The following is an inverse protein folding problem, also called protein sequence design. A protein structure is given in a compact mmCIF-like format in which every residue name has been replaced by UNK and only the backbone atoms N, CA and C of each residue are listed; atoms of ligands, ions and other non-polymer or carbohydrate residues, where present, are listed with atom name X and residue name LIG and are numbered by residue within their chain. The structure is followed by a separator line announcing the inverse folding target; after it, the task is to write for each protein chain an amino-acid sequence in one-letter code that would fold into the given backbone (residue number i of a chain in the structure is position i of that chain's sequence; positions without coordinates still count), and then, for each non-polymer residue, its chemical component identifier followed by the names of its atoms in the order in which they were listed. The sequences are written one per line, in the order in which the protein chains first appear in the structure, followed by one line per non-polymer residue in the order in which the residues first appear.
data_IF_739116977276
#
_entry.id   IF_739116977276
#
_cell.length_a   1.000
_cell.length_b   1.000
_cell.length_c   1.000
_cell.angle_alpha   90.00
_cell.angle_beta   90.00
_cell.angle_gamma   90.00
#
_symmetry.space_group_name_H-M   'P 1'
#
loop_
_entity.id
_entity.type
_entity.pdbx_description
1 polymer ?
#
# COMPACT_ATOMS: atom_id res chain seq x y z
N UNK A 1 -11.00 -3.66 9.15
CA UNK A 1 -10.43 -4.95 10.11
C UNK A 1 -8.70 -4.65 9.86
N UNK A 2 -7.90 -4.57 11.13
CA UNK A 2 -6.47 -4.86 11.20
C UNK A 2 -6.09 -5.67 11.75
N UNK A 3 -5.08 -6.17 11.04
CA UNK A 3 -3.87 -7.49 12.28
C UNK A 3 -2.60 -7.07 11.95
N UNK A 4 -2.06 -7.12 13.13
CA UNK A 4 -0.94 -6.56 13.32
C UNK A 4 0.29 -7.93 13.49
N UNK A 5 0.98 -8.06 12.72
CA UNK A 5 1.87 -9.55 12.34
C UNK A 5 3.59 -8.82 12.93
N UNK A 6 3.61 -8.66 14.11
CA UNK A 6 4.81 -7.98 15.09
C UNK A 6 5.81 -8.70 14.27
N UNK A 7 6.24 -10.16 14.22
CA UNK A 7 7.36 -10.85 14.29
C UNK A 7 7.90 -10.54 12.51
N UNK A 8 7.12 -10.72 11.56
CA UNK A 8 6.76 -10.18 10.13
C UNK A 8 7.56 -8.36 9.94
N UNK A 9 7.36 -7.70 11.12
CA UNK A 9 7.48 -5.96 10.62
C UNK A 9 6.11 -5.65 10.19
N UNK A 10 4.85 -6.50 10.19
CA UNK A 10 3.97 -6.15 8.48
C UNK A 10 2.61 -5.45 9.29
N UNK A 11 1.48 -4.78 8.58
CA UNK A 11 0.75 -4.52 9.14
C UNK A 11 -0.58 -4.63 8.38
N UNK A 12 -1.46 -5.15 8.04
CA UNK A 12 -2.44 -5.62 7.41
C UNK A 12 -4.14 -4.62 7.91
N UNK A 13 -4.26 -3.84 6.81
CA UNK A 13 -5.60 -3.18 6.78
C UNK A 13 -6.84 -3.73 5.73
N UNK A 14 -7.72 -4.02 6.01
CA UNK A 14 -9.12 -4.34 5.19
C UNK A 14 -10.03 -3.22 5.70
N UNK A 15 -10.07 -2.43 4.57
CA UNK A 15 -11.04 -1.60 4.91
C UNK A 15 -12.21 -2.19 3.39
N UNK A 16 -13.73 -1.82 4.27
CA UNK A 16 -14.79 -2.62 3.80
C UNK A 16 -15.86 -1.38 3.71
N UNK A 17 -15.71 -0.38 2.61
CA UNK A 17 -16.46 0.71 2.77
C UNK A 17 -16.98 1.11 0.98
N UNK A 18 -17.59 0.36 0.11
CA UNK A 18 -17.67 0.74 -0.90
C UNK A 18 -16.78 1.32 -1.96
N UNK A 19 -16.76 1.99 -2.21
CA UNK A 19 -15.86 2.44 -3.31
C UNK A 19 -15.06 2.99 -2.89
N UNK A 20 -13.94 3.11 -1.56
CA UNK A 20 -13.79 3.27 -0.65
C UNK A 20 -13.29 2.37 -0.19
N UNK A 21 -13.68 0.81 -0.47
CA UNK A 21 -12.90 -0.44 -0.19
C UNK A 21 -11.21 -0.92 -0.66
N UNK A 22 -10.73 -1.24 0.48
CA UNK A 22 -9.55 -1.42 -0.33
C UNK A 22 -8.68 -2.81 1.31
N UNK A 23 -7.43 -2.92 0.50
CA UNK A 23 -6.39 -3.63 1.72
C UNK A 23 -5.65 -2.97 1.47
N UNK A 24 -4.82 -2.59 2.69
CA UNK A 24 -3.63 -2.11 2.95
C UNK A 24 -2.62 -2.71 3.74
N UNK A 25 -1.32 -2.40 2.99
CA UNK A 25 -0.14 -3.45 3.74
C UNK A 25 1.51 -2.55 4.15
N UNK A 26 1.19 -2.49 5.31
CA UNK A 26 2.72 -1.91 5.82
C UNK A 26 3.75 -2.63 6.27
N UNK A 27 4.55 -2.58 5.23
CA UNK A 27 6.22 -3.43 5.15
C UNK A 27 7.05 -2.58 5.83
N UNK A 28 7.52 -2.79 7.04
CA UNK A 28 7.60 -2.15 8.22
C UNK A 28 9.54 -2.27 7.74
N UNK A 29 9.55 -3.68 7.36
CA UNK A 29 10.94 -4.36 6.87
C UNK A 29 11.47 -3.89 5.89
N UNK A 30 10.81 -3.69 4.53
CA UNK A 30 10.95 -3.49 3.53
C UNK A 30 11.07 -1.89 3.02
N UNK A 31 10.13 -0.98 4.28
CA UNK A 31 9.64 0.05 4.12
C UNK A 31 9.10 1.00 2.91
N UNK A 32 7.80 -0.07 2.94
CA UNK A 32 6.84 0.48 1.58
C UNK A 32 5.24 -0.30 2.50
N UNK A 33 4.56 0.89 1.77
CA UNK A 33 3.14 0.64 1.67
C UNK A 33 2.49 0.48 0.70
N UNK A 34 1.73 -0.77 0.67
CA UNK A 34 0.85 -0.84 -0.85
C UNK A 34 -0.33 -1.22 -0.48
N UNK A 35 -1.16 -0.26 -0.93
CA UNK A 35 -2.91 -0.15 -1.02
C UNK A 35 -3.40 -0.46 -2.65
N UNK A 36 -4.05 -1.63 -2.03
CA UNK A 36 -4.87 -2.17 -3.29
C UNK A 36 -6.87 -1.61 -3.08
N UNK A 37 -6.93 -0.74 -3.92
CA UNK A 37 -8.25 -0.34 -4.17
C UNK A 37 -8.84 -0.90 -5.20
N UNK A 38 -10.05 -1.32 -4.73
CA UNK A 38 -10.77 -2.35 -5.58
C UNK A 38 -11.67 -1.52 -6.35
N UNK A 39 -12.18 -0.51 -6.05
CA UNK A 39 -12.77 0.65 -7.47
C UNK A 39 -12.15 0.73 -8.61
N UNK A 40 -10.50 1.18 -8.23
CA UNK A 40 -9.60 1.72 -9.34
C UNK A 40 -9.23 -0.24 -9.99
N UNK A 41 -8.89 -1.19 -9.86
CA UNK A 41 -8.47 -2.63 -9.79
C UNK A 41 -7.10 -1.77 -10.02
N UNK A 42 -6.25 -1.17 -8.72
CA UNK A 42 -5.26 -1.05 -9.08
C UNK A 42 -4.46 -0.86 -7.73
N UNK A 43 -2.82 -0.87 -7.53
CA UNK A 43 -2.16 -0.95 -6.56
C UNK A 43 -1.38 -0.08 -6.12
N UNK A 44 -1.45 0.81 -5.10
CA UNK A 44 -0.75 1.76 -5.06
C UNK A 44 0.39 1.91 -3.98
N UNK A 45 2.07 2.17 -4.25
CA UNK A 45 3.11 1.50 -3.60
C UNK A 45 3.36 3.23 -3.17
N UNK A 46 4.01 3.28 -2.07
CA UNK A 46 4.71 3.97 -1.30
C UNK A 46 5.80 3.66 -0.64
N UNK A 47 6.81 4.66 -0.37
CA UNK A 47 8.02 4.55 0.67
C UNK A 47 7.46 5.53 1.82
N UNK A 48 7.81 4.32 2.43
CA UNK A 48 7.64 5.01 4.49
C UNK A 48 8.33 6.01 4.79
N UNK A 49 8.22 7.20 5.10
CA UNK A 49 8.92 7.88 5.71
C UNK A 49 8.63 7.62 7.05
N UNK A 50 10.20 7.55 7.62
CA UNK A 50 10.08 6.44 9.18
C UNK A 50 9.63 7.95 10.20
N UNK A 51 10.35 8.93 9.86
CA UNK A 51 9.34 10.32 10.41
C UNK A 51 8.33 10.78 10.60
N UNK A 52 7.15 10.19 9.82
CA UNK A 52 5.70 10.12 9.40
C UNK A 52 5.45 9.06 9.90
N UNK A 53 5.76 8.21 10.01
CA UNK A 53 4.62 6.46 10.71
C UNK A 53 5.83 5.85 11.62
N UNK A 54 5.59 6.22 12.40
CA UNK A 54 6.04 5.86 13.93
C UNK A 54 6.19 4.31 14.06
N UNK A 55 6.91 3.72 14.00
CA UNK A 55 6.48 1.69 14.05
C UNK A 55 5.35 1.41 15.32
N UNK A 56 4.47 0.72 15.07
CA UNK A 56 3.64 0.44 15.70
C UNK A 56 2.81 0.61 16.56
N UNK A 57 2.13 1.69 16.43
CA UNK A 57 1.51 2.03 17.10
C UNK A 57 0.02 2.86 16.48
N UNK A 58 -1.11 1.68 16.92
CA UNK A 58 -2.63 2.03 16.28
C UNK A 58 -3.10 3.03 15.97
N UNK A 59 -2.37 4.26 16.82
CA UNK A 59 -2.67 5.93 16.53
C UNK A 59 -2.33 6.37 15.24
N UNK A 60 -0.48 5.92 14.97
CA UNK A 60 -0.54 6.82 13.81
C UNK A 60 -0.61 6.36 12.74
N UNK A 61 -0.98 4.81 12.73
CA UNK A 61 -1.76 4.51 11.44
C UNK A 61 -2.98 4.88 11.13
N UNK A 62 -3.87 4.31 12.41
CA UNK A 62 -5.18 5.65 12.07
C UNK A 62 -5.09 6.86 11.54
N UNK A 63 -4.13 7.61 11.67
CA UNK A 63 -4.05 8.91 11.84
C UNK A 63 -3.99 8.87 9.57
N UNK A 64 -2.31 8.25 9.44
CA UNK A 64 -2.06 7.80 8.31
C UNK A 64 -3.24 7.79 7.58
N UNK A 65 -4.17 6.78 7.66
CA UNK A 65 -5.29 6.27 6.85
C UNK A 65 -6.30 7.40 6.85
N UNK A 66 -6.46 8.03 7.69
CA UNK A 66 -7.10 9.42 7.66
C UNK A 66 -6.70 10.65 6.58
N UNK A 67 -5.59 10.55 6.80
CA UNK A 67 -5.01 11.87 5.63
C UNK A 67 -4.39 11.11 4.26
N UNK A 68 -3.56 9.98 4.26
CA UNK A 68 -3.30 9.52 3.23
C UNK A 68 -4.39 8.90 2.34
N UNK A 69 -5.35 8.31 2.79
CA UNK A 69 -6.41 7.38 1.96
C UNK A 69 -7.30 8.55 1.47
N UNK A 70 -7.69 9.65 2.09
CA UNK A 70 -8.71 10.83 1.59
C UNK A 70 -8.06 10.72 0.56
N UNK A 71 -6.66 11.12 0.15
CA UNK A 71 -5.98 11.51 -0.98
C UNK A 71 -5.85 10.84 -1.64
N UNK A 72 -5.66 9.31 -2.04
CA UNK A 72 -5.59 7.97 -2.54
C UNK A 72 -6.60 7.25 -2.68
N UNK A 73 -7.63 7.52 -2.15
CA UNK A 73 -9.29 7.76 -2.74
C UNK A 73 -9.98 8.48 -3.53
N UNK A 74 -9.13 9.98 -2.93
CA UNK A 74 -9.65 11.36 -4.36
C UNK A 74 -10.06 10.81 -5.68
N UNK A 75 -10.89 11.00 -6.49
CA UNK A 75 -11.34 10.56 -8.12
C UNK A 75 -10.47 11.85 -8.79
N UNK A 76 -10.02 12.89 -8.03
CA UNK A 76 -9.34 14.01 -8.47
C UNK A 76 -7.49 14.51 -8.31
N UNK A 77 -7.28 13.65 -6.94
CA UNK A 77 -5.64 13.47 -7.14
C UNK A 77 -4.86 12.34 -8.03
N UNK A 78 -4.33 12.93 -8.70
CA UNK A 78 -2.96 12.00 -9.48
C UNK A 78 -1.53 11.75 -9.21
N UNK A 79 -1.24 12.04 -8.12
CA UNK A 79 -0.01 12.23 -7.48
C UNK A 79 0.91 10.90 -7.81
N UNK A 80 0.27 10.09 -7.80
CA UNK A 80 0.60 8.47 -8.55
C UNK A 80 0.98 8.82 -9.60
N UNK A 81 2.53 9.13 -10.19
CA UNK A 81 2.89 9.14 -11.66
C UNK A 81 2.80 7.44 -11.68
N UNK A 82 1.87 7.01 -12.47
CA UNK A 82 1.37 6.20 -13.36
C UNK A 82 2.21 5.65 -14.17
N UNK A 83 2.98 4.93 -13.45
CA UNK A 83 4.10 3.58 -14.48
C UNK A 83 3.47 2.96 -14.30
N UNK A 84 3.18 2.20 -15.78
CA UNK A 84 2.67 1.15 -16.68
C UNK A 84 3.61 0.10 -16.14
N UNK A 85 2.97 -0.91 -15.59
CA UNK A 85 3.14 -1.86 -15.11
C UNK A 85 3.76 -2.84 -16.50
N UNK A 86 4.38 -2.10 -17.52
CA UNK A 86 4.73 -2.95 -18.87
C UNK A 86 6.09 -2.77 -18.90
N UNK A 87 6.73 -4.13 -18.42
CA UNK A 87 7.84 -4.94 -18.55
C UNK A 87 7.71 -5.96 -17.72
N UNK A 88 7.48 -7.43 -18.13
CA UNK A 88 7.30 -8.61 -17.78
C UNK A 88 8.63 -9.30 -17.08
N UNK A 89 9.77 -8.42 -17.21
CA UNK A 89 11.25 -8.47 -17.06
C UNK A 89 11.97 -7.62 -15.49
N UNK A 90 10.96 -6.39 -15.67
CA UNK A 90 11.38 -5.51 -14.64
C UNK A 90 10.78 -5.80 -12.76
N UNK A 91 9.82 -6.56 -13.28
CA UNK A 91 8.65 -7.34 -12.13
C UNK A 91 9.15 -7.79 -11.07
N UNK A 92 10.73 -8.87 -10.99
CA UNK A 92 10.95 -9.72 -9.98
C UNK A 92 12.09 -8.81 -9.28
N UNK A 93 12.71 -7.96 -9.82
CA UNK A 93 13.59 -6.91 -8.55
C UNK A 93 12.74 -6.08 -8.14
N UNK A 94 11.54 -5.39 -9.04
CA UNK A 94 10.58 -4.92 -7.83
C UNK A 94 9.98 -5.60 -6.62
N UNK A 95 9.94 -7.09 -6.64
CA UNK A 95 8.97 -7.76 -6.43
C UNK A 95 9.81 -8.52 -4.69
N UNK A 96 11.05 -8.44 -5.25
CA UNK A 96 12.37 -8.20 -4.39
C UNK A 96 12.35 -7.55 -3.26
N UNK A 97 12.65 -5.90 -3.84
CA UNK A 97 12.64 -4.78 -3.36
C UNK A 97 10.82 -4.56 -2.06
N UNK A 98 9.86 -4.94 -2.40
CA UNK A 98 8.80 -4.57 -1.98
C UNK A 98 8.46 -5.75 -0.61
N UNK A 99 8.92 -6.73 -1.27
CA UNK A 99 8.46 -8.10 -0.04
C UNK A 99 7.42 -9.05 -1.13
N UNK A 100 7.28 -10.26 -0.16
CA UNK A 100 6.25 -11.06 -0.45
C UNK A 100 4.99 -10.76 0.02
N UNK A 101 4.62 -9.90 0.68
CA UNK A 101 3.66 -9.80 0.78
C UNK A 101 2.56 -8.64 -0.22
N UNK A 102 3.41 -7.71 -0.37
CA UNK A 102 3.23 -6.48 -1.40
C UNK A 102 3.13 -7.36 -2.68
N UNK A 103 3.90 -8.28 -3.35
CA UNK A 103 3.83 -9.19 -4.43
C UNK A 103 2.58 -9.76 -4.26
N UNK A 104 1.92 -10.48 -3.51
CA UNK A 104 0.79 -11.27 -3.32
C UNK A 104 -0.09 -10.46 -3.59
N UNK A 105 -0.47 -9.02 -2.72
CA UNK A 105 -1.31 -8.08 -2.77
C UNK A 105 -1.37 -7.30 -4.37
N UNK A 106 -0.32 -7.13 -4.92
CA UNK A 106 -0.60 -6.50 -5.98
C UNK A 106 -0.09 -6.86 -7.41
N UNK A 107 0.48 -8.43 -7.16
CA UNK A 107 0.49 -9.08 -8.46
C UNK A 107 -0.90 -8.92 -9.39
N UNK A 108 -0.47 -8.98 -10.73
CA UNK A 108 -1.73 -8.70 -11.38
C UNK A 108 -2.53 -7.43 -11.29
N UNK A 109 -2.31 -6.57 -11.11
CA UNK A 109 -2.61 -5.25 -11.32
C UNK A 109 -1.48 -4.28 -11.53
N UNK A 110 -2.12 -2.91 -12.40
CA UNK A 110 -1.56 -1.82 -12.37
C UNK A 110 -0.87 -1.50 -10.95
N UNK A 111 0.11 -0.85 -10.99
CA UNK A 111 0.76 0.08 -9.78
C UNK A 111 1.34 1.07 -10.10
N UNK A 112 0.58 2.06 -9.06
CA UNK A 112 1.01 3.42 -8.81
C UNK A 112 2.08 3.60 -8.02
N UNK A 113 3.05 4.75 -8.07
CA UNK A 113 4.28 4.83 -7.65
C UNK A 113 3.98 6.26 -6.87
#
# INVERSE_FOLDING_TARGET
TMTIHSEEHIVDVHVRSGVYSSDTIFDYRHGYIATRLFSRNACFIMKIKKDLIPELRQIGRLAFERETMKDVYSPNNVWAQFQAGSSTLGHFKDWLLYGKHIEQLCTGLPLYQ
#
